data_IF_740486961398
#
_entry.id   IF_740486961398
#
_cell.length_a   1.000
_cell.length_b   1.000
_cell.length_c   1.000
_cell.angle_alpha   90.00
_cell.angle_beta   90.00
_cell.angle_gamma   90.00
#
_symmetry.space_group_name_H-M   'P 1'
#
loop_
_entity.id
_entity.type
_entity.pdbx_description
1 polymer ?
#
# COMPACT_ATOMS: atom_id res chain seq x y z
N UNK A 1 8.53 -22.31 -4.44
CA UNK A 1 7.64 -21.98 -3.26
C UNK A 1 6.37 -22.53 -3.92
N UNK A 2 5.75 -23.14 -4.15
CA UNK A 2 3.91 -23.49 -4.74
C UNK A 2 3.60 -22.00 -4.79
N UNK A 3 3.16 -21.59 -6.36
CA UNK A 3 2.48 -20.46 -6.99
C UNK A 3 0.95 -20.67 -5.66
N UNK A 4 0.61 -19.40 -5.42
CA UNK A 4 -0.54 -19.73 -4.78
C UNK A 4 -2.03 -19.22 -5.96
N UNK A 5 -2.46 -20.84 -5.39
CA UNK A 5 -3.62 -20.81 -6.46
C UNK A 5 -4.71 -19.45 -6.12
N UNK A 6 -4.13 -18.16 -6.83
CA UNK A 6 -4.95 -17.21 -6.87
C UNK A 6 -5.61 -16.59 -8.08
N UNK A 7 -6.89 -16.66 -8.66
CA UNK A 7 -7.42 -16.22 -9.41
C UNK A 7 -6.87 -15.33 -10.33
N UNK A 8 -6.21 -15.52 -11.76
CA UNK A 8 -5.67 -14.35 -12.20
C UNK A 8 -6.45 -14.21 -13.21
N UNK A 9 -7.25 -12.89 -12.31
CA UNK A 9 -8.60 -11.77 -13.08
C UNK A 9 -7.48 -11.28 -14.54
N UNK A 10 -6.31 -11.06 -14.08
CA UNK A 10 -5.70 -9.77 -15.03
C UNK A 10 -3.89 -10.99 -14.98
N UNK A 11 -3.38 -11.18 -16.79
CA UNK A 11 -2.28 -11.30 -16.99
C UNK A 11 -0.98 -10.50 -17.41
N UNK A 12 -0.58 -9.51 -16.45
CA UNK A 12 0.28 -8.71 -16.74
C UNK A 12 1.40 -8.87 -16.45
N UNK A 13 2.38 -9.03 -17.55
CA UNK A 13 3.73 -8.83 -17.87
C UNK A 13 4.66 -8.65 -16.78
N UNK A 14 5.24 -9.28 -16.08
CA UNK A 14 6.02 -8.77 -15.36
C UNK A 14 6.88 -7.49 -15.09
N UNK A 15 7.69 -7.70 -16.43
CA UNK A 15 8.37 -6.51 -16.64
C UNK A 15 7.41 -4.89 -16.87
N UNK A 16 6.33 -5.14 -16.90
CA UNK A 16 5.28 -3.96 -16.70
C UNK A 16 5.17 -3.58 -15.32
N UNK A 17 4.84 -4.86 -14.55
CA UNK A 17 4.43 -4.13 -13.20
C UNK A 17 5.76 -3.82 -12.98
N UNK A 18 6.86 -4.45 -13.01
CA UNK A 18 8.18 -3.72 -12.40
C UNK A 18 8.45 -2.79 -12.97
N UNK A 19 7.97 -2.04 -13.85
CA UNK A 19 8.30 -0.68 -14.89
C UNK A 19 7.29 0.26 -13.78
N UNK A 20 6.45 -0.01 -13.62
CA UNK A 20 5.62 0.80 -12.70
C UNK A 20 6.23 0.84 -11.66
N UNK A 21 6.46 0.01 -10.86
CA UNK A 21 7.04 0.20 -9.69
C UNK A 21 8.65 0.49 -9.38
N UNK A 22 9.40 1.00 -10.58
CA UNK A 22 10.41 1.61 -10.51
C UNK A 22 10.30 2.94 -11.13
N UNK A 23 9.25 3.55 -11.55
CA UNK A 23 9.04 4.74 -11.96
C UNK A 23 8.09 5.30 -11.08
N UNK A 24 7.40 4.95 -10.32
CA UNK A 24 6.59 5.59 -9.00
C UNK A 24 7.89 5.40 -7.81
N UNK A 25 7.32 6.80 -7.08
CA UNK A 25 8.18 7.14 -5.82
C UNK A 25 7.21 6.92 -4.92
N UNK A 26 6.05 7.47 -5.10
CA UNK A 26 5.14 7.92 -3.67
C UNK A 26 3.72 7.13 -4.18
N UNK A 27 3.06 6.15 -3.25
CA UNK A 27 2.01 5.50 -3.41
C UNK A 27 0.96 5.96 -2.28
N UNK A 28 0.17 6.35 -2.69
CA UNK A 28 -1.50 6.18 -2.09
C UNK A 28 -2.21 4.95 -1.71
N UNK A 29 -1.97 4.67 -0.45
CA UNK A 29 -2.22 3.58 -0.21
C UNK A 29 -4.20 3.46 0.41
N UNK A 30 -4.95 3.38 0.16
CA UNK A 30 -5.95 3.27 0.34
C UNK A 30 -6.58 1.89 1.14
N UNK A 31 -7.20 2.27 2.13
CA UNK A 31 -7.32 1.25 3.64
C UNK A 31 -6.46 0.65 4.49
N UNK A 32 -5.57 1.83 4.19
CA UNK A 32 -4.43 1.71 5.38
C UNK A 32 -4.88 1.58 6.60
N UNK A 33 -4.13 0.88 7.57
CA UNK A 33 -4.62 0.45 9.29
C UNK A 33 -3.11 0.65 9.99
N UNK A 34 -3.97 1.01 11.22
CA UNK A 34 -2.59 0.92 12.34
C UNK A 34 -2.49 -0.19 13.02
N UNK A 35 -3.33 -1.19 12.83
CA UNK A 35 -3.94 -2.10 13.45
C UNK A 35 -3.14 -3.36 12.72
N UNK A 36 -2.14 -4.07 14.01
CA UNK A 36 -0.72 -4.91 13.51
C UNK A 36 -1.46 -6.09 12.81
N UNK A 37 -2.43 -6.81 13.20
CA UNK A 37 -3.22 -7.94 12.52
C UNK A 37 -3.64 -8.16 11.42
N UNK A 38 -4.05 -6.75 10.72
CA UNK A 38 -4.42 -6.01 9.35
C UNK A 38 -3.59 -6.01 8.24
N UNK A 39 -3.64 -6.94 7.20
CA UNK A 39 -2.33 -7.23 6.32
C UNK A 39 -1.98 -5.93 5.45
N UNK A 40 -2.89 -5.00 5.77
CA UNK A 40 -2.67 -3.45 4.65
C UNK A 40 -1.52 -2.73 5.90
N UNK A 41 -1.12 -3.19 7.34
CA UNK A 41 -0.75 -2.67 8.16
C UNK A 41 1.34 -3.40 7.70
N UNK A 42 1.08 -4.83 7.53
CA UNK A 42 2.49 -5.22 6.49
C UNK A 42 2.49 -4.91 5.22
N UNK A 43 1.48 -4.53 4.45
CA UNK A 43 2.12 -3.81 3.30
C UNK A 43 2.69 -2.35 3.39
N UNK A 44 1.66 -1.59 4.47
CA UNK A 44 2.38 -0.34 4.13
C UNK A 44 3.55 -0.55 4.83
N UNK A 45 4.00 -1.05 6.31
CA UNK A 45 5.27 -1.49 6.22
C UNK A 45 6.29 -1.83 5.57
N UNK A 46 5.79 -2.57 5.01
CA UNK A 46 6.98 -3.25 3.72
C UNK A 46 7.34 -1.96 2.80
N UNK A 47 6.35 -1.68 2.19
CA UNK A 47 6.51 -0.43 1.66
C UNK A 47 7.40 0.82 1.50
N UNK A 48 6.83 1.17 3.48
CA UNK A 48 7.92 1.96 3.41
C UNK A 48 9.27 2.07 4.04
N UNK A 49 9.62 0.19 4.27
CA UNK A 49 11.01 -0.03 4.66
C UNK A 49 11.68 -0.12 3.31
N UNK A 50 10.98 -0.29 2.32
CA UNK A 50 11.62 -0.73 0.83
C UNK A 50 11.69 1.08 0.15
N UNK A 51 11.40 1.85 0.83
CA UNK A 51 11.52 3.08 1.02
C UNK A 51 10.80 4.18 -0.46
N UNK A 52 9.48 3.69 0.02
CA UNK A 52 8.53 4.56 -1.05
C UNK A 52 8.04 5.23 -0.06
N UNK A 53 8.03 6.38 -0.89
CA UNK A 53 6.56 7.37 0.23
C UNK A 53 5.33 7.01 0.07
N UNK A 54 4.85 6.83 1.36
CA UNK A 54 3.38 5.63 1.43
C UNK A 54 2.53 6.98 1.78
N UNK A 55 1.30 7.36 1.24
CA UNK A 55 0.88 8.29 2.08
C UNK A 55 -0.82 7.20 2.37
N UNK A 56 -0.73 6.96 3.53
CA UNK A 56 -1.64 6.32 3.96
C UNK A 56 -3.53 6.56 3.74
N UNK A 57 -4.51 6.05 3.19
CA UNK A 57 -6.25 6.92 2.67
C UNK A 57 -6.79 6.23 4.20
N UNK A 58 -7.29 6.79 4.63
CA UNK A 58 -8.33 6.08 5.85
C UNK A 58 -9.61 6.84 6.11
N UNK A 59 -10.75 6.68 5.85
CA UNK A 59 -11.88 7.60 6.40
C UNK A 59 -11.86 7.68 7.88
N UNK A 60 -11.50 6.86 8.46
CA UNK A 60 -11.59 6.81 10.16
C UNK A 60 -11.27 8.50 10.69
N UNK A 61 -12.20 9.80 11.06
CA UNK A 61 -11.82 10.65 11.62
C UNK A 61 -10.80 10.52 13.13
N UNK A 62 -11.14 9.13 13.99
CA UNK A 62 -9.48 8.88 14.83
C UNK A 62 -8.41 8.48 14.86
N UNK A 63 -8.22 8.05 13.46
CA UNK A 63 -6.67 7.70 13.01
C UNK A 63 -6.29 9.00 12.23
N UNK A 64 -4.97 9.39 13.13
CA UNK A 64 -4.58 10.54 12.17
C UNK A 64 -3.32 9.95 11.68
N UNK A 65 -2.84 9.36 12.02
CA UNK A 65 -1.21 9.03 12.08
C UNK A 65 -0.72 7.19 11.91
N UNK A 66 -0.64 6.95 11.00
CA UNK A 66 -0.13 5.32 11.10
C UNK A 66 1.82 5.41 10.76
N UNK A 67 2.48 4.95 11.65
CA UNK A 67 3.90 4.62 11.85
C UNK A 67 4.62 5.87 11.10
N UNK A 68 4.22 7.23 12.09
CA UNK A 68 4.62 8.77 11.97
C UNK A 68 4.66 9.51 10.15
N UNK A 69 3.54 8.40 9.56
CA UNK A 69 3.16 8.69 8.49
C UNK A 69 1.33 9.40 9.12
N UNK A 70 1.65 10.54 8.12
CA UNK A 70 -0.10 11.34 7.98
C UNK A 70 -0.88 10.76 7.45
N UNK A 71 -2.06 10.50 8.25
CA UNK A 71 -3.60 9.78 7.52
C UNK A 71 -4.17 11.00 6.52
N UNK A 72 -4.65 10.39 5.44
CA UNK A 72 -5.82 12.02 4.62
C UNK A 72 -6.93 10.85 4.74
N UNK A 73 -8.38 11.53 4.66
CA UNK A 73 -9.37 10.88 4.51
C UNK A 73 -9.99 10.21 3.21
N UNK A 74 -9.19 11.01 2.38
CA UNK A 74 -9.70 10.99 0.70
C UNK A 74 -8.77 10.91 0.04
N UNK A 75 -8.82 10.72 -0.86
CA UNK A 75 -7.48 10.52 -2.36
C UNK A 75 -8.11 12.17 -3.02
N UNK A 76 -8.50 12.84 -2.54
CA UNK A 76 -8.53 14.48 -2.74
C UNK A 76 -7.96 15.42 -1.94
N UNK A 77 -8.04 14.80 -0.73
CA UNK A 77 -7.25 15.47 0.25
C UNK A 77 -5.93 15.27 -0.28
#
# INVERSE_FOLDING_TARGET
>A
MPEADIDHLYDYDPSYIAGILKSVKTIAMVGASADKTKFSYGVLRQLSEIGYDILPINPNPNLSEIRGLKVYRSLEE
#
